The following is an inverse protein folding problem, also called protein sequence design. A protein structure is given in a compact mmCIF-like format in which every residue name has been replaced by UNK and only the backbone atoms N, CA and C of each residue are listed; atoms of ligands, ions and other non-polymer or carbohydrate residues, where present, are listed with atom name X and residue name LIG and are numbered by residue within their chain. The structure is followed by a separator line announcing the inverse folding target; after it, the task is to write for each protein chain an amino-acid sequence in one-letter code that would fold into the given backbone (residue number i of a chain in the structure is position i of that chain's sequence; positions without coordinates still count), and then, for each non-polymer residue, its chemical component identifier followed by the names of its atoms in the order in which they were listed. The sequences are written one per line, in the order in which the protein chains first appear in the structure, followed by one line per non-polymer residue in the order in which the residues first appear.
data_IF_695950687747
#
_entry.id   IF_695950687747
#
_cell.length_a   1.000
_cell.length_b   1.000
_cell.length_c   1.000
_cell.angle_alpha   90.00
_cell.angle_beta   90.00
_cell.angle_gamma   90.00
#
_symmetry.space_group_name_H-M   'P 1'
#
loop_
_entity.id
_entity.type
_entity.pdbx_description
1 polymer ?
#
# COMPACT_ATOMS: atom_id res chain seq x y z
N UNK A 1 -7.11 16.49 -25.65
CA UNK A 1 -6.22 17.47 -25.97
C UNK A 1 -6.64 17.91 -27.52
N UNK A 2 -6.62 19.41 -27.43
CA UNK A 2 -6.96 20.45 -28.59
C UNK A 2 -6.09 20.59 -29.30
N UNK A 3 -4.86 20.21 -29.19
CA UNK A 3 -3.67 20.08 -29.92
C UNK A 3 -3.78 18.56 -30.82
N UNK A 4 -4.27 17.72 -30.28
CA UNK A 4 -4.39 16.37 -31.12
C UNK A 4 -5.93 16.37 -31.72
N UNK A 5 -6.95 17.10 -31.83
CA UNK A 5 -8.46 16.96 -31.72
C UNK A 5 -8.53 18.31 -32.98
N UNK A 6 -7.85 19.33 -32.96
CA UNK A 6 -8.10 20.10 -33.90
C UNK A 6 -6.72 20.47 -34.99
N UNK A 7 -5.33 19.20 -34.86
CA UNK A 7 -4.19 19.02 -35.31
C UNK A 7 -3.12 20.40 -35.77
N UNK A 8 -3.90 20.88 -34.72
CA UNK A 8 -2.73 22.54 -34.41
C UNK A 8 -1.58 22.31 -33.29
N UNK A 9 -0.76 23.16 -33.75
CA UNK A 9 0.45 23.65 -32.65
C UNK A 9 0.18 24.43 -31.28
N UNK A 10 1.10 24.07 -30.60
CA UNK A 10 0.91 24.98 -28.89
C UNK A 10 1.04 26.17 -29.23
N UNK A 11 1.91 26.73 -30.08
CA UNK A 11 2.11 28.22 -30.62
C UNK A 11 0.95 28.93 -30.77
N UNK A 12 0.16 28.23 -31.63
CA UNK A 12 -1.44 28.94 -32.31
C UNK A 12 -2.21 28.68 -30.68
N UNK A 13 -2.33 28.21 -29.68
CA UNK A 13 -3.25 27.91 -28.98
C UNK A 13 -2.51 28.99 -27.59
N UNK A 14 -1.50 29.41 -27.84
CA UNK A 14 -0.45 30.31 -27.33
C UNK A 14 -1.46 31.55 -27.21
N UNK A 15 -1.50 32.10 -28.95
CA UNK A 15 -1.76 33.19 -29.49
C UNK A 15 -3.42 33.37 -29.08
N UNK A 16 -3.80 32.36 -29.42
CA UNK A 16 -5.32 32.45 -29.16
C UNK A 16 -5.79 33.19 -28.02
N UNK A 17 -5.08 32.27 -26.97
CA UNK A 17 -4.47 32.46 -25.40
C UNK A 17 -4.33 34.22 -25.14
N UNK A 18 -3.55 34.15 -25.81
CA UNK A 18 -3.37 35.92 -25.62
C UNK A 18 -4.09 37.05 -26.35
N UNK A 19 -4.72 36.93 -27.65
CA UNK A 19 -6.26 36.98 -28.01
C UNK A 19 -7.22 37.36 -26.87
N UNK A 20 -7.53 36.51 -25.87
CA UNK A 20 -8.60 36.03 -25.01
C UNK A 20 -9.61 35.21 -25.50
N UNK A 21 -9.26 34.61 -26.27
CA UNK A 21 -10.29 33.40 -27.14
C UNK A 21 -10.46 32.38 -26.62
N UNK A 22 -9.52 31.84 -26.21
CA UNK A 22 -8.85 30.54 -24.78
C UNK A 22 -8.54 31.16 -23.65
N UNK A 23 -8.66 30.04 -22.68
CA UNK A 23 -7.98 30.18 -21.40
C UNK A 23 -7.48 28.75 -21.17
N UNK A 24 -6.20 28.86 -20.50
CA UNK A 24 -5.32 27.40 -19.93
C UNK A 24 -5.57 27.61 -18.63
N UNK A 25 -6.02 26.36 -18.18
CA UNK A 25 -6.09 25.63 -16.74
C UNK A 25 -5.59 24.66 -16.39
N UNK A 26 -4.78 24.73 -15.46
CA UNK A 26 -4.07 23.26 -15.02
C UNK A 26 -5.51 22.15 -14.13
N UNK A 27 -5.84 21.30 -14.46
CA UNK A 27 -6.41 20.86 -13.94
C UNK A 27 -5.73 19.16 -13.77
N UNK A 28 -5.90 18.52 -11.94
CA UNK A 28 -5.55 17.41 -11.63
C UNK A 28 -5.57 16.55 -11.89
N UNK A 29 -5.22 15.37 -12.89
CA UNK A 29 -6.23 14.57 -13.36
C UNK A 29 -5.40 13.40 -12.80
N UNK A 30 -6.16 12.74 -11.66
CA UNK A 30 -5.79 11.80 -11.26
C UNK A 30 -5.58 10.14 -11.85
N UNK A 31 -4.50 9.63 -11.82
CA UNK A 31 -4.15 8.48 -12.44
C UNK A 31 -4.24 7.50 -11.76
N UNK A 32 -5.65 6.76 -11.53
CA UNK A 32 -5.79 5.60 -10.86
C UNK A 32 -5.77 4.34 -11.56
N UNK A 33 -4.69 3.35 -11.63
CA UNK A 33 -4.70 2.67 -12.80
C UNK A 33 -5.85 1.15 -12.25
N UNK A 34 -6.82 1.50 -11.41
CA UNK A 34 -7.99 0.82 -11.03
C UNK A 34 -9.55 1.44 -11.18
N UNK A 35 -9.08 2.19 -11.82
CA UNK A 35 -10.90 3.07 -12.25
C UNK A 35 -11.79 2.47 -13.05
N UNK A 36 -11.56 1.19 -12.95
CA UNK A 36 -12.46 0.98 -14.24
C UNK A 36 -13.11 -0.56 -13.89
N UNK A 37 -12.71 -1.12 -12.53
CA UNK A 37 -13.12 -2.09 -11.79
C UNK A 37 -14.32 -2.05 -10.82
N UNK A 38 -15.09 -2.31 -11.31
CA UNK A 38 -16.24 -2.53 -9.93
C UNK A 38 -16.08 -3.92 -9.38
N UNK A 39 -15.72 -3.86 -8.26
CA UNK A 39 -15.30 -4.82 -7.17
C UNK A 39 -16.52 -4.91 -6.25
N UNK A 40 -17.09 -6.16 -6.27
CA UNK A 40 -18.05 -6.63 -5.02
C UNK A 40 -17.38 -6.33 -3.81
N UNK A 41 -18.14 -5.82 -2.51
CA UNK A 41 -17.43 -5.72 -1.36
C UNK A 41 -17.39 -7.24 -0.43
N UNK A 42 -16.39 -7.34 -0.27
CA UNK A 42 -16.70 -8.37 0.54
C UNK A 42 -16.49 -8.01 2.29
N UNK A 43 -17.09 -9.60 2.77
CA UNK A 43 -17.54 -9.16 4.30
C UNK A 43 -16.28 -9.86 5.47
N UNK A 44 -15.91 -9.72 6.39
CA UNK A 44 -15.30 -10.36 7.55
C UNK A 44 -16.00 -11.70 7.23
N UNK A 45 -14.73 -12.40 7.03
CA UNK A 45 -14.58 -14.11 7.53
C UNK A 45 -13.94 -14.19 9.07
N UNK A 46 -14.92 -15.29 9.87
CA UNK A 46 -14.53 -15.81 10.88
C UNK A 46 -13.65 -16.70 11.08
N UNK A 47 -12.23 -16.56 11.58
CA UNK A 47 -11.13 -16.89 12.32
C UNK A 47 -11.37 -17.90 12.62
N UNK A 48 -10.81 -18.84 12.21
CA UNK A 48 -10.10 -19.97 13.49
C UNK A 48 -9.40 -20.11 14.81
N UNK A 49 -9.56 -20.57 15.97
CA UNK A 49 -9.18 -20.83 17.00
C UNK A 49 -7.65 -20.01 16.72
N UNK A 50 -6.66 -20.81 15.86
CA UNK A 50 -5.46 -20.76 15.80
C UNK A 50 -4.79 -19.01 15.34
N UNK A 51 -5.90 -18.63 14.40
CA UNK A 51 -6.01 -17.22 13.27
C UNK A 51 -6.10 -16.39 15.06
N UNK A 52 -7.50 -16.95 15.16
CA UNK A 52 -7.67 -15.63 16.10
C UNK A 52 -6.72 -15.41 17.17
N UNK A 53 -6.04 -16.34 17.72
CA UNK A 53 -4.93 -16.50 18.53
C UNK A 53 -3.90 -15.30 18.28
N UNK A 54 -3.24 -15.45 17.25
CA UNK A 54 -2.56 -14.56 16.67
C UNK A 54 -2.90 -13.47 16.44
N UNK A 55 -3.87 -13.06 15.61
CA UNK A 55 -4.84 -11.78 15.72
C UNK A 55 -5.15 -10.68 16.76
N UNK A 56 -4.90 -11.39 18.46
CA UNK A 56 -5.38 -11.44 19.73
C UNK A 56 -4.20 -10.43 19.98
N UNK A 57 -3.10 -10.94 19.90
CA UNK A 57 -1.74 -10.84 20.22
C UNK A 57 -1.01 -9.71 19.42
N UNK A 58 -1.44 -9.40 18.19
CA UNK A 58 -0.83 -8.41 17.43
C UNK A 58 -1.93 -7.23 18.00
N UNK A 59 -2.95 -7.42 17.57
CA UNK A 59 -4.38 -6.73 18.37
C UNK A 59 -3.45 -5.57 19.86
N UNK A 60 -3.65 -6.30 20.90
CA UNK A 60 -2.91 -6.28 22.36
C UNK A 60 -1.22 -5.34 21.48
N UNK A 61 -0.91 -5.71 20.78
CA UNK A 61 0.29 -4.95 20.71
C UNK A 61 0.38 -3.72 19.89
N UNK A 62 -1.07 -3.62 19.10
CA UNK A 62 -1.27 -1.91 18.91
C UNK A 62 -1.83 -1.76 19.84
N UNK A 63 -3.08 -2.25 20.39
CA UNK A 63 -3.80 -1.19 21.38
C UNK A 63 -2.42 -0.62 22.91
N UNK A 64 -1.55 -1.50 23.03
CA UNK A 64 -0.61 -0.64 24.09
C UNK A 64 0.62 -0.47 23.22
N UNK A 65 0.24 0.10 22.08
CA UNK A 65 1.24 1.14 20.93
C UNK A 65 2.22 0.22 21.45
N UNK A 66 2.67 -0.77 21.10
CA UNK A 66 4.37 -1.68 21.37
C UNK A 66 5.21 -2.36 20.46
N UNK A 67 5.87 -1.73 19.85
CA UNK A 67 7.15 -2.22 19.49
C UNK A 67 8.10 -3.92 19.43
N UNK A 68 6.83 -4.96 19.19
CA UNK A 68 6.91 -6.16 18.79
C UNK A 68 6.82 -6.82 17.42
N UNK A 69 7.81 -7.76 17.48
CA UNK A 69 7.45 -8.69 16.24
C UNK A 69 6.97 -9.62 16.01
N UNK A 70 6.19 -10.19 14.99
CA UNK A 70 5.09 -11.19 15.12
C UNK A 70 5.69 -11.87 13.99
N UNK A 71 5.89 -13.20 14.24
CA UNK A 71 5.74 -14.16 13.13
C UNK A 71 4.69 -15.12 12.98
N UNK A 72 3.81 -14.56 11.72
CA UNK A 72 2.68 -15.57 11.66
C UNK A 72 3.39 -16.49 10.53
N UNK A 73 3.29 -17.46 11.28
CA UNK A 73 3.74 -18.58 10.28
C UNK A 73 2.50 -19.37 10.23
N UNK A 74 2.74 -20.19 8.90
CA UNK A 74 1.18 -21.24 8.19
C UNK A 74 1.77 -21.39 7.01
N UNK A 75 1.24 -22.50 6.32
CA UNK A 75 1.01 -23.00 5.06
C UNK A 75 0.73 -22.02 4.04
N UNK A 76 0.85 -22.07 2.75
CA UNK A 76 -0.25 -21.56 1.12
C UNK A 76 -1.13 -21.97 1.68
N UNK A 77 -2.25 -20.47 1.63
CA UNK A 77 -3.77 -21.14 1.84
C UNK A 77 -4.27 -21.44 3.31
N UNK A 78 -3.51 -20.84 4.30
CA UNK A 78 -3.86 -21.31 5.71
C UNK A 78 -4.98 -19.86 6.21
N UNK A 79 -4.69 -18.93 5.20
CA UNK A 79 -5.87 -17.81 5.42
C UNK A 79 -4.89 -17.13 6.27
N UNK A 80 -3.74 -16.41 5.80
CA UNK A 80 -2.83 -15.31 6.74
C UNK A 80 -3.70 -14.18 5.92
N UNK A 81 -3.93 -14.36 4.79
CA UNK A 81 -4.33 -12.87 4.63
C UNK A 81 -5.81 -12.31 5.12
N UNK A 82 -6.57 -12.99 5.53
CA UNK A 82 -7.64 -12.94 6.36
C UNK A 82 -7.14 -12.03 7.83
N UNK A 83 -6.24 -12.52 8.36
CA UNK A 83 -5.61 -11.94 9.52
C UNK A 83 -4.84 -10.55 9.30
N UNK A 84 -4.20 -10.85 8.41
CA UNK A 84 -3.44 -9.40 7.83
C UNK A 84 -4.84 -8.47 7.54
N UNK A 85 -6.08 -8.57 6.44
CA UNK A 85 -7.15 -7.97 6.71
C UNK A 85 -7.79 -7.06 8.22
N UNK A 86 -7.87 -8.31 8.80
CA UNK A 86 -8.25 -7.41 9.68
C UNK A 86 -7.65 -7.24 11.40
N UNK A 87 -6.55 -7.17 10.75
CA UNK A 87 -5.78 -6.14 12.04
C UNK A 87 -5.34 -4.90 10.79
N UNK A 88 -5.35 -5.35 9.67
CA UNK A 88 -5.56 -3.46 9.07
C UNK A 88 -6.77 -2.49 9.22
N UNK A 89 -7.66 -3.27 9.42
CA UNK A 89 -9.11 -3.09 9.46
C UNK A 89 -8.90 -2.65 11.09
N UNK A 90 -8.52 -3.36 11.92
CA UNK A 90 -8.11 -2.94 13.41
C UNK A 90 -7.54 -1.59 13.44
N UNK A 91 -6.12 -1.17 12.42
CA UNK A 91 -5.65 -0.07 12.20
C UNK A 91 -6.20 1.11 12.09
N UNK A 92 -6.75 0.59 10.72
CA UNK A 92 -7.42 2.04 10.31
C UNK A 92 -8.94 2.09 10.70
N UNK A 93 -9.51 1.59 11.73
CA UNK A 93 -10.00 2.05 12.85
C UNK A 93 -9.89 2.98 14.11
N UNK A 94 -8.63 2.60 14.31
CA UNK A 94 -8.15 4.04 15.56
C UNK A 94 -7.66 4.85 14.59
N UNK A 95 -7.90 5.02 13.15
CA UNK A 95 -7.12 6.43 12.70
C UNK A 95 -5.82 6.14 11.58
N UNK A 96 -5.00 5.32 12.24
CA UNK A 96 -3.95 5.01 11.84
C UNK A 96 -3.38 4.16 10.55
N UNK A 97 -2.48 4.28 10.01
CA UNK A 97 -2.01 3.77 8.58
C UNK A 97 -1.00 2.63 8.61
N UNK A 98 -2.16 1.64 7.80
CA UNK A 98 -0.99 0.28 7.86
C UNK A 98 -0.16 0.07 6.26
N UNK A 99 1.20 -0.62 6.34
CA UNK A 99 2.09 -0.88 5.41
C UNK A 99 1.99 -2.14 5.17
N UNK A 100 1.67 -2.88 4.24
CA UNK A 100 1.53 -4.17 3.93
C UNK A 100 2.89 -4.31 2.28
N UNK A 101 3.81 -4.89 2.94
CA UNK A 101 5.04 -5.59 1.78
C UNK A 101 4.76 -6.77 1.11
N UNK A 102 4.35 -7.27 0.16
CA UNK A 102 4.57 -8.04 -0.57
C UNK A 102 5.59 -8.40 -1.62
N UNK A 103 6.36 -9.80 -1.94
CA UNK A 103 6.74 -9.78 -3.15
C UNK A 103 6.07 -9.44 -4.29
N UNK A 104 6.91 -8.16 -5.39
CA UNK A 104 6.22 -8.26 -6.44
C UNK A 104 5.63 -8.63 -7.38
N UNK A 105 6.28 -10.66 -7.41
CA UNK A 105 5.49 -10.97 -8.07
C UNK A 105 4.15 -11.60 -7.46
N UNK A 106 3.65 -11.42 -6.29
CA UNK A 106 3.00 -12.22 -5.46
C UNK A 106 1.74 -10.29 -5.46
N UNK A 107 2.53 -9.17 -5.95
CA UNK A 107 1.84 -8.14 -5.83
C UNK A 107 0.85 -8.30 -7.13
N UNK A 108 -0.11 -9.55 -7.53
CA UNK A 108 -1.35 -9.28 -8.50
C UNK A 108 -2.55 -8.79 -8.53
N UNK A 109 -3.08 -8.74 -9.42
CA UNK A 109 -4.46 -7.98 -9.33
C UNK A 109 -5.61 -8.66 -8.78
N UNK A 110 -5.46 -10.24 -8.66
CA UNK A 110 -6.12 -10.49 -7.64
C UNK A 110 -5.45 -10.56 -6.11
N UNK A 111 -5.05 -10.01 -5.67
CA UNK A 111 -4.22 -10.00 -4.85
C UNK A 111 -4.62 -8.56 -3.96
N UNK A 112 -4.35 -7.48 -4.92
CA UNK A 112 -5.25 -6.32 -4.94
C UNK A 112 -6.82 -5.56 -4.61
N UNK A 113 -7.19 -6.93 -5.77
CA UNK A 113 -8.57 -6.58 -6.00
C UNK A 113 -9.59 -7.61 -4.20
N UNK A 114 -8.51 -8.23 -3.45
CA UNK A 114 -9.05 -8.48 -2.14
C UNK A 114 -9.23 -7.25 -1.08
N UNK A 115 -7.87 -6.51 -1.36
CA UNK A 115 -7.75 -5.36 -0.07
C UNK A 115 -8.82 -4.24 -0.93
N UNK A 116 -9.07 -4.18 -2.45
CA UNK A 116 -9.96 -3.34 -2.95
C UNK A 116 -11.44 -3.45 -2.21
N UNK A 117 -11.87 -4.75 -2.56
CA UNK A 117 -12.78 -5.09 -2.06
C UNK A 117 -13.33 -5.29 -0.44
N UNK A 118 -12.23 -5.39 0.19
CA UNK A 118 -12.49 -5.06 1.79
C UNK A 118 -12.79 -3.55 2.40
N UNK A 119 -11.65 -2.61 1.77
CA UNK A 119 -11.71 -1.84 2.10
C UNK A 119 -11.77 -0.44 1.49
N UNK A 120 -12.21 -0.51 0.26
CA UNK A 120 -13.02 0.60 -0.72
C UNK A 120 -11.30 0.73 -1.17
N UNK A 121 -11.34 1.19 -2.57
CA UNK A 121 -9.98 1.70 -3.61
C UNK A 121 -9.69 3.21 -2.96
N UNK A 122 -10.58 4.30 -2.49
CA UNK A 122 -10.22 5.36 -1.97
C UNK A 122 -9.13 5.74 -1.03
N UNK A 123 -9.06 4.29 0.20
CA UNK A 123 -8.33 4.25 1.54
C UNK A 123 -7.10 3.50 0.88
N UNK A 124 -7.17 3.21 -0.15
CA UNK A 124 -5.44 2.21 -0.42
C UNK A 124 -4.59 3.02 -1.70
N UNK A 125 -3.48 2.85 -1.17
CA UNK A 125 -2.32 3.05 -2.21
C UNK A 125 -1.38 1.70 -2.69
N UNK A 126 -1.31 2.02 -3.89
CA UNK A 126 -0.38 1.05 -4.56
C UNK A 126 0.78 1.60 -4.93
N UNK A 127 2.37 0.97 -4.36
CA UNK A 127 3.53 1.36 -5.22
C UNK A 127 4.13 -0.11 -5.30
N UNK A 128 4.17 -0.30 -6.77
CA UNK A 128 5.08 -1.40 -7.40
C UNK A 128 5.88 -0.63 -8.35
N UNK A 129 7.17 -1.47 -9.12
CA UNK A 129 7.87 -1.03 -10.22
C UNK A 129 7.36 -0.32 -11.29
N UNK A 130 6.33 -1.28 -11.95
CA UNK A 130 5.25 -1.40 -13.07
C UNK A 130 4.80 0.09 -13.18
N UNK A 131 4.57 1.25 -12.33
CA UNK A 131 4.02 1.98 -12.23
C UNK A 131 4.71 3.55 -12.63
N UNK A 132 4.37 3.98 -13.51
CA UNK A 132 4.86 5.28 -14.52
C UNK A 132 5.25 6.37 -13.97
N UNK A 133 5.47 7.31 -13.63
CA UNK A 133 6.45 8.19 -12.86
C UNK A 133 5.36 9.17 -12.31
N UNK A 134 4.15 9.27 -13.51
CA UNK A 134 2.80 10.25 -12.81
C UNK A 134 2.25 9.36 -11.79
N UNK A 135 1.76 7.89 -12.10
CA UNK A 135 1.04 7.48 -11.26
C UNK A 135 1.51 6.84 -10.01
N UNK A 136 2.79 6.73 -9.96
CA UNK A 136 3.68 6.89 -8.61
C UNK A 136 3.62 8.15 -7.56
N UNK A 137 3.62 9.27 -8.49
CA UNK A 137 3.43 10.41 -8.09
C UNK A 137 2.09 10.55 -7.21
N UNK A 138 0.98 10.59 -8.15
CA UNK A 138 -0.40 10.48 -7.55
C UNK A 138 -0.25 9.65 -6.42
N UNK A 139 0.14 7.79 -6.13
CA UNK A 139 0.34 7.01 -5.08
C UNK A 139 0.89 7.86 -4.27
N UNK A 140 1.72 8.42 -4.01
CA UNK A 140 2.37 9.18 -2.87
C UNK A 140 2.42 10.03 -2.72
N UNK A 141 1.40 11.32 -3.43
CA UNK A 141 0.64 12.39 -2.61
C UNK A 141 -0.50 12.25 -2.11
N UNK A 142 -1.30 10.68 -2.80
CA UNK A 142 -2.11 10.36 -2.08
C UNK A 142 -2.12 9.43 -0.76
N UNK A 143 -1.14 9.51 -0.28
CA UNK A 143 -0.44 8.71 0.75
C UNK A 143 -0.15 9.92 1.73
N UNK A 144 0.75 11.13 1.16
CA UNK A 144 1.60 12.09 2.36
C UNK A 144 0.14 13.36 2.64
N UNK A 145 -0.97 13.18 1.93
CA UNK A 145 -2.18 13.94 2.08
C UNK A 145 -2.93 13.41 3.29
N UNK A 146 -2.45 12.05 3.69
CA UNK A 146 -3.69 11.06 4.12
C UNK A 146 -4.85 10.70 3.96
N UNK A 147 -5.03 10.45 2.56
CA UNK A 147 -5.98 9.98 1.96
C UNK A 147 -6.14 8.56 1.69
N UNK A 148 -4.84 8.03 1.59
CA UNK A 148 -4.70 6.60 1.73
C UNK A 148 -4.34 6.18 3.39
N UNK A 149 -4.91 5.42 3.76
CA UNK A 149 -4.37 4.48 4.88
C UNK A 149 -3.58 3.50 5.51
N UNK A 150 -4.19 2.73 3.67
CA UNK A 150 -3.27 1.46 3.60
C UNK A 150 -2.42 1.21 2.47
N UNK A 151 -1.27 1.23 2.61
CA UNK A 151 -0.25 1.15 1.72
C UNK A 151 -0.13 -0.22 1.80
N UNK A 152 0.11 -0.64 0.22
CA UNK A 152 0.37 -2.13 -0.67
C UNK A 152 1.68 -1.91 -1.49
N UNK A 153 2.82 -2.73 -1.36
CA UNK A 153 3.44 -3.04 -2.60
C UNK A 153 4.95 -3.82 -2.33
N UNK A 154 5.49 -3.26 -3.49
CA UNK A 154 7.01 -3.96 -3.45
C UNK A 154 7.81 -3.54 -1.71
N UNK A 155 9.22 -4.08 -2.00
CA UNK A 155 10.01 -3.19 -1.39
C UNK A 155 10.03 -2.00 -1.46
N UNK A 156 10.17 -1.11 -2.01
CA UNK A 156 10.03 0.51 -2.22
C UNK A 156 8.86 1.14 -1.45
N UNK A 157 8.05 0.62 -1.57
CA UNK A 157 6.81 0.98 -0.60
C UNK A 157 7.24 1.59 1.20
N UNK A 158 7.80 0.87 1.53
CA UNK A 158 8.54 0.86 3.02
C UNK A 158 8.76 2.56 3.57
N UNK A 159 9.21 3.20 2.25
CA UNK A 159 9.86 4.35 2.40
C UNK A 159 8.55 5.41 1.65
N UNK A 160 7.15 5.22 1.66
CA UNK A 160 6.45 5.71 1.57
C UNK A 160 5.95 7.27 2.60
N UNK A 161 5.40 8.17 2.42
CA UNK A 161 5.50 9.43 2.86
C UNK A 161 4.32 8.96 4.14
N UNK A 162 4.12 8.36 4.89
CA UNK A 162 3.46 8.13 5.92
C UNK A 162 3.59 9.26 7.30
N UNK A 163 2.89 9.59 7.54
CA UNK A 163 2.63 10.42 9.20
C UNK A 163 2.52 9.89 10.48
N UNK A 164 1.49 8.41 10.20
CA UNK A 164 0.43 8.16 11.30
C UNK A 164 0.57 6.61 11.41
N UNK A 165 1.64 5.80 11.25
CA UNK A 165 1.89 4.20 10.91
C UNK A 165 1.34 4.15 12.09
N UNK A 166 0.88 2.78 11.94
CA UNK A 166 0.21 1.74 12.86
C UNK A 166 0.51 0.26 13.41
N UNK A 167 0.50 -0.33 11.98
CA UNK A 167 1.08 -1.51 11.76
C UNK A 167 2.20 -1.33 10.49
N UNK A 168 3.39 -2.49 10.37
CA UNK A 168 3.82 -2.80 9.17
C UNK A 168 3.50 -4.56 9.13
N UNK A 169 3.41 -4.74 7.74
CA UNK A 169 2.86 -6.45 7.66
C UNK A 169 4.33 -6.51 6.80
N UNK A 170 5.01 -7.75 6.33
CA UNK A 170 5.86 -8.39 5.25
C UNK A 170 5.28 -9.93 5.43
N UNK A 171 4.62 -9.76 4.20
CA UNK A 171 4.31 -11.62 3.88
C UNK A 171 5.39 -11.76 2.74
N UNK A 172 5.28 -13.22 3.19
CA UNK A 172 6.61 -13.96 2.65
C UNK A 172 7.97 -13.70 2.87
N UNK A 173 8.30 -12.96 4.27
CA UNK A 173 9.44 -12.29 4.81
C UNK A 173 10.17 -13.32 4.15
N UNK A 174 10.91 -14.49 3.88
CA UNK A 174 12.15 -14.93 3.47
C UNK A 174 12.44 -14.46 1.73
N UNK A 175 11.30 -13.90 1.04
CA UNK A 175 12.04 -13.67 -0.14
C UNK A 175 12.95 -12.49 -0.11
N UNK A 176 13.84 -13.39 -1.26
CA UNK A 176 15.32 -12.78 -2.04
C UNK A 176 14.65 -10.95 -2.05
N UNK A 177 13.88 -10.90 -2.41
CA UNK A 177 13.71 -9.51 -3.17
C UNK A 177 13.30 -8.19 -2.26
N UNK A 178 13.33 -8.58 -1.21
CA UNK A 178 13.30 -7.66 0.02
C UNK A 178 14.64 -7.22 0.30
N UNK A 179 16.11 -8.02 0.01
CA UNK A 179 17.19 -7.21 -0.18
C UNK A 179 17.59 -6.53 -1.58
N UNK A 180 17.95 -4.94 -1.33
CA UNK A 180 18.31 -4.17 -2.26
C UNK A 180 19.57 -4.69 -2.78
N UNK A 181 19.71 -5.54 -3.64
CA UNK A 181 20.87 -4.93 -4.76
C UNK A 181 21.54 -4.05 -5.20
N UNK A 182 21.09 -3.28 -5.76
CA UNK A 182 21.14 -1.77 -5.65
C UNK A 182 21.52 -0.57 -4.75
N UNK A 183 22.29 0.29 -5.13
CA UNK A 183 23.33 1.32 -3.99
C UNK A 183 21.91 2.01 -3.88
N UNK A 184 21.73 2.84 -2.66
CA UNK A 184 21.87 2.00 -1.62
C UNK A 184 21.29 0.66 -1.29
N UNK A 185 22.12 0.20 -0.54
CA UNK A 185 21.60 -1.52 -0.21
C UNK A 185 21.22 -1.44 0.68
N UNK A 186 19.92 -2.19 1.01
CA UNK A 186 19.14 -2.17 2.54
C UNK A 186 18.36 -3.51 2.47
N UNK A 187 18.18 -3.70 3.55
CA UNK A 187 17.30 -4.75 3.73
C UNK A 187 16.05 -4.49 4.60
N UNK A 188 14.58 -4.50 3.74
CA UNK A 188 13.59 -3.96 4.23
C UNK A 188 12.82 -4.69 5.55
N UNK A 189 13.14 -5.43 6.19
CA UNK A 189 13.00 -5.88 7.54
C UNK A 189 14.02 -5.00 8.49
N UNK A 190 15.52 -4.96 8.33
CA UNK A 190 15.92 -3.48 8.64
C UNK A 190 15.67 -2.19 9.02
N UNK A 191 14.61 -1.66 7.75
CA UNK A 191 14.06 -0.83 7.55
C UNK A 191 13.23 -0.53 8.26
N UNK A 192 12.33 -1.88 8.43
CA UNK A 192 10.94 -1.91 9.24
C UNK A 192 10.82 -1.95 10.31
N UNK A 193 12.03 -2.44 10.97
CA UNK A 193 12.08 -1.98 12.40
C UNK A 193 12.76 -1.21 12.96
N UNK A 194 13.51 -0.77 11.87
CA UNK A 194 13.66 0.94 12.45
C UNK A 194 12.72 1.81 12.61
N UNK A 195 12.02 2.33 11.73
CA UNK A 195 9.93 2.78 11.65
C UNK A 195 9.27 1.80 12.66
N UNK A 196 9.32 0.84 12.63
CA UNK A 196 8.47 -0.07 13.59
C UNK A 196 9.04 0.36 15.54
N UNK A 197 10.26 0.95 15.66
CA UNK A 197 10.70 1.46 16.85
C UNK A 197 10.46 3.08 16.69
N UNK A 198 10.58 4.09 15.75
CA UNK A 198 10.55 5.17 15.78
C UNK A 198 8.65 5.83 15.65
N UNK A 199 7.97 4.51 15.08
CA UNK A 199 6.11 4.91 15.33
C UNK A 199 6.13 4.28 16.80
N UNK A 200 6.47 3.51 17.57
CA UNK A 200 6.25 2.67 18.42
C UNK A 200 4.87 1.29 17.75
N UNK A 201 5.29 0.58 16.91
CA UNK A 201 4.20 0.09 16.72
C UNK A 201 4.63 -1.62 15.98
N UNK A 202 3.72 -2.43 16.12
CA UNK A 202 4.06 -3.82 15.85
C UNK A 202 4.50 -4.20 14.33
N UNK A 203 5.18 -5.45 14.19
CA UNK A 203 5.65 -5.43 12.69
C UNK A 203 4.91 -7.20 12.64
N UNK A 204 4.21 -7.53 11.66
CA UNK A 204 3.88 -9.30 11.60
C UNK A 204 4.85 -9.49 10.27
N UNK A 205 5.72 -10.25 10.58
CA UNK A 205 6.32 -11.21 9.52
C UNK A 205 5.94 -12.25 8.98
N UNK A 206 5.28 -12.67 7.84
CA UNK A 206 4.20 -13.75 7.45
C UNK A 206 5.10 -14.81 6.20
N UNK A 207 5.31 -16.16 6.88
CA UNK A 207 6.04 -16.96 6.40
C UNK A 207 5.08 -18.20 5.91
N UNK A 208 5.39 -19.29 4.74
CA UNK A 208 4.98 -20.29 4.92
C UNK A 208 6.59 -21.26 5.10
N UNK A 209 7.55 -20.55 5.38
CA UNK A 209 8.80 -21.27 5.42
C UNK A 209 9.57 -20.28 5.73
N UNK A 210 9.16 -20.03 7.29
CA UNK A 210 10.33 -18.86 8.02
C UNK A 210 11.87 -19.28 7.89
N UNK A 211 12.82 -18.37 7.88
CA UNK A 211 14.27 -18.50 7.62
C UNK A 211 14.24 -18.39 9.28
N UNK A 212 14.86 -19.61 9.73
CA UNK A 212 15.61 -20.13 11.09
C UNK A 212 17.12 -19.42 11.47
#
# INVERSE_FOLDING_TARGET
DLENFADVSTSILKTLEKNGYIKFYEQTVERNPFIHKVIDSSSKLNLTDEQKSAYDAVEEAIDDCMNSEFLLFGVTGSGKTEVYLQLIEKVLNIGKTSVMLVPEISLTPQTVDRFIARFGQDKIAILHSKLSVGERYDQWYKIKNGEAKIVIGARSAIFAPISDLGLIIIDEEHDSSYKSEMIPRYNVKDVSRYLAKEYNVPIVFGSATPDM
#
